data_IF_898953566359
#
_entry.id   IF_898953566359
#
_cell.length_a   1.000
_cell.length_b   1.000
_cell.length_c   1.000
_cell.angle_alpha   90.00
_cell.angle_beta   90.00
_cell.angle_gamma   90.00
#
_symmetry.space_group_name_H-M   'P 1'
#
loop_
_entity.id
_entity.type
_entity.pdbx_description
1 polymer ?
#
# COMPACT_ATOMS: atom_id res chain seq x y z
N UNK A 1 -2.34 9.39 10.57
CA UNK A 1 -2.81 10.72 10.23
C UNK A 1 -3.12 11.51 8.89
N UNK A 2 -4.31 12.16 8.93
CA UNK A 2 -4.90 12.62 7.73
C UNK A 2 -4.41 13.21 6.56
N UNK A 3 -3.37 14.23 7.43
CA UNK A 3 -2.67 14.97 6.61
C UNK A 3 -1.44 14.33 5.74
N UNK A 4 -0.79 13.32 6.18
CA UNK A 4 -0.34 12.34 5.12
C UNK A 4 -1.38 11.61 4.23
N UNK A 5 -2.76 11.97 4.00
CA UNK A 5 -3.58 10.91 2.58
C UNK A 5 -2.68 11.67 1.62
N UNK A 6 -2.36 10.86 0.62
CA UNK A 6 -2.42 11.14 -0.77
C UNK A 6 -3.02 10.99 -1.55
N UNK A 7 -3.18 11.64 -2.83
CA UNK A 7 -3.91 10.47 -4.21
C UNK A 7 -2.52 10.46 -5.28
N UNK A 8 -2.39 9.82 -6.12
CA UNK A 8 -1.73 9.39 -7.49
C UNK A 8 -2.82 9.47 -8.73
N UNK A 9 -2.30 10.31 -9.25
CA UNK A 9 -3.18 10.09 -10.87
C UNK A 9 -2.46 9.20 -11.60
N UNK A 10 -3.24 8.13 -11.76
CA UNK A 10 -2.39 7.15 -12.85
C UNK A 10 -3.07 7.25 -14.12
N UNK A 11 -2.77 8.07 -15.41
CA UNK A 11 -3.14 8.03 -16.66
C UNK A 11 -3.39 6.83 -17.47
N UNK A 12 -4.53 6.74 -18.00
CA UNK A 12 -4.74 5.14 -18.57
C UNK A 12 -4.28 3.91 -17.98
N UNK A 13 -4.67 3.36 -16.96
CA UNK A 13 -4.51 2.43 -16.17
C UNK A 13 -6.05 1.07 -17.17
N UNK A 14 -5.49 -0.01 -17.50
CA UNK A 14 -6.37 -1.03 -18.04
C UNK A 14 -7.12 -1.74 -17.04
N UNK A 15 -5.81 -2.26 -16.10
CA UNK A 15 -5.88 -2.97 -14.68
C UNK A 15 -5.53 -2.46 -13.24
N UNK A 16 -5.94 -2.91 -12.50
CA UNK A 16 -6.25 -3.02 -11.02
C UNK A 16 -4.22 -3.22 -10.63
N UNK A 17 -4.05 -4.29 -10.96
CA UNK A 17 -3.22 -4.63 -10.95
C UNK A 17 -1.42 -3.61 -11.32
N UNK A 18 -1.94 -3.20 -12.68
CA UNK A 18 -1.08 -2.40 -12.83
C UNK A 18 -0.86 -0.54 -12.61
N UNK A 19 -2.41 -0.18 -11.98
CA UNK A 19 -2.71 1.10 -10.96
C UNK A 19 -1.99 0.68 -9.52
N UNK A 20 -2.03 -0.50 -9.20
CA UNK A 20 -1.25 -0.85 -7.87
C UNK A 20 0.34 -0.92 -8.35
N UNK A 21 1.21 -0.97 -9.21
CA UNK A 21 2.30 -0.95 -9.17
C UNK A 21 3.08 0.31 -9.31
N UNK A 22 2.25 0.82 -10.41
CA UNK A 22 2.84 2.37 -10.82
C UNK A 22 2.39 3.46 -9.40
N UNK A 23 1.88 2.92 -9.00
CA UNK A 23 0.76 3.98 -7.40
C UNK A 23 2.31 3.78 -6.10
N UNK A 24 2.68 1.97 -6.51
CA UNK A 24 3.87 1.98 -5.41
C UNK A 24 5.24 2.56 -5.83
N UNK A 25 5.14 2.10 -6.74
CA UNK A 25 6.90 2.54 -8.17
C UNK A 25 6.78 4.16 -7.36
N UNK A 26 5.79 5.30 -7.67
CA UNK A 26 6.21 6.88 -7.19
C UNK A 26 5.95 6.80 -6.23
N UNK A 27 4.99 6.16 -5.15
CA UNK A 27 5.56 6.63 -3.73
C UNK A 27 6.71 6.25 -2.83
N UNK A 28 7.65 4.75 -3.32
CA UNK A 28 8.43 3.71 -2.97
C UNK A 28 9.78 4.79 -3.28
N UNK A 29 9.79 5.76 -4.48
CA UNK A 29 10.71 6.64 -5.05
C UNK A 29 11.26 7.60 -3.82
N UNK A 30 10.36 7.89 -2.82
CA UNK A 30 10.24 8.88 -2.02
C UNK A 30 11.19 8.12 -0.62
N UNK A 31 11.22 7.30 -0.59
CA UNK A 31 12.16 6.48 0.15
C UNK A 31 13.72 5.59 -0.33
N UNK A 32 13.58 5.69 -1.81
CA UNK A 32 14.89 5.29 -2.15
C UNK A 32 15.95 6.10 -2.27
N UNK A 33 15.73 7.24 -2.08
CA UNK A 33 16.71 8.39 -1.85
C UNK A 33 16.05 9.01 -0.47
N UNK A 34 17.89 8.62 0.09
CA UNK A 34 18.84 9.52 0.82
C UNK A 34 19.20 11.06 0.11
N UNK A 35 18.62 10.56 -1.56
CA UNK A 35 18.63 11.97 -2.12
C UNK A 35 18.85 13.27 -1.99
N UNK A 36 19.36 14.14 -1.77
CA UNK A 36 20.34 15.34 -1.88
C UNK A 36 19.23 16.10 -1.51
N UNK A 37 18.79 16.86 -0.17
CA UNK A 37 18.48 17.35 0.72
C UNK A 37 19.51 19.08 0.36
N UNK A 38 18.70 19.43 -0.57
CA UNK A 38 18.57 20.81 -0.48
C UNK A 38 17.61 21.15 0.08
N UNK A 39 17.87 22.39 0.79
CA UNK A 39 16.36 23.50 1.71
C UNK A 39 14.97 23.45 0.62
N UNK A 40 14.93 23.78 -0.05
CA UNK A 40 13.81 24.16 -1.18
C UNK A 40 13.07 23.13 -1.33
N UNK A 41 13.31 21.57 -1.08
CA UNK A 41 12.49 20.93 -1.47
C UNK A 41 11.18 20.19 -0.44
N UNK A 42 10.61 20.72 -0.04
CA UNK A 42 9.26 20.63 1.05
C UNK A 42 7.76 20.03 0.32
N UNK A 43 8.14 19.46 -1.18
CA UNK A 43 7.48 18.37 -1.58
C UNK A 43 8.13 17.26 -1.32
N UNK A 44 9.54 16.90 -1.36
CA UNK A 44 10.15 15.46 -1.33
C UNK A 44 10.04 14.78 0.49
N UNK A 45 9.70 16.12 1.48
CA UNK A 45 9.61 15.22 2.63
C UNK A 45 8.88 14.53 2.99
N UNK A 46 7.52 14.66 2.12
CA UNK A 46 6.02 14.07 2.02
C UNK A 46 6.69 12.74 1.49
N UNK A 47 6.59 11.96 2.64
CA UNK A 47 7.09 10.20 2.65
C UNK A 47 8.26 10.40 3.24
N UNK A 48 8.71 11.14 3.60
CA UNK A 48 10.52 10.69 4.33
C UNK A 48 10.22 9.32 5.29
N UNK A 49 9.25 9.01 5.74
CA UNK A 49 8.88 7.98 6.94
C UNK A 49 8.55 6.43 5.67
N UNK A 50 9.36 5.70 6.32
CA UNK A 50 9.04 4.16 5.78
C UNK A 50 8.02 3.08 6.54
N UNK A 51 7.12 2.91 6.32
CA UNK A 51 6.09 2.21 6.80
C UNK A 51 6.55 0.81 7.02
N UNK A 52 6.19 0.34 8.57
CA UNK A 52 6.31 -1.29 8.67
C UNK A 52 5.74 -2.11 8.09
N UNK A 53 4.46 -1.79 7.68
CA UNK A 53 3.65 -2.45 7.16
C UNK A 53 3.00 -1.38 5.88
N UNK A 54 3.05 -2.37 5.06
CA UNK A 54 1.81 -1.84 3.37
C UNK A 54 0.65 -3.11 3.06
N UNK A 55 -0.10 -2.12 3.22
CA UNK A 55 -1.46 -2.91 2.94
C UNK A 55 -2.36 -2.42 1.69
N UNK A 56 -2.76 -3.56 0.70
CA UNK A 56 -2.96 -3.32 0.17
C UNK A 56 -4.76 -4.03 -0.61
N UNK A 57 -5.51 -3.11 -0.69
CA UNK A 57 -7.31 -3.35 -1.04
C UNK A 57 -7.35 -4.35 -1.93
N UNK A 58 -7.38 -5.79 -2.17
CA UNK A 58 -6.58 -6.79 -3.32
C UNK A 58 -6.35 -7.86 -2.66
N UNK A 59 -6.71 -9.24 -3.40
CA UNK A 59 -6.09 -10.51 -3.34
C UNK A 59 -4.85 -10.79 -3.80
N UNK A 60 -4.26 -11.79 -4.19
CA UNK A 60 -3.20 -12.26 -4.37
C UNK A 60 -2.35 -11.49 -5.79
N UNK A 61 -3.41 -11.37 -6.66
CA UNK A 61 -2.70 -11.30 -7.90
C UNK A 61 -2.20 -9.44 -7.51
N UNK A 62 -3.20 -8.45 -7.01
CA UNK A 62 -2.91 -7.20 -6.50
C UNK A 62 -1.47 -7.36 -5.89
N UNK A 63 -1.08 -7.94 -4.36
CA UNK A 63 -0.54 -8.31 -4.11
C UNK A 63 1.05 -8.51 -4.21
N UNK A 64 0.76 -9.34 -5.43
CA UNK A 64 1.68 -9.75 -6.37
C UNK A 64 2.42 -8.43 -6.92
N UNK A 65 1.77 -7.99 -7.47
CA UNK A 65 1.94 -6.35 -8.03
C UNK A 65 2.76 -5.75 -7.21
N UNK A 66 1.71 -5.36 -5.84
CA UNK A 66 2.90 -4.61 -5.05
C UNK A 66 4.33 -5.27 -4.20
N UNK A 67 4.18 -6.85 -4.46
CA UNK A 67 5.30 -7.18 -4.60
C UNK A 67 6.33 -6.79 -5.32
N UNK A 68 6.25 -6.94 -6.62
CA UNK A 68 7.04 -6.16 -7.49
C UNK A 68 7.49 -5.03 -7.58
N UNK A 69 7.05 -3.93 -6.97
CA UNK A 69 7.60 -2.66 -7.16
C UNK A 69 7.90 -2.79 -6.43
N UNK A 70 7.87 -3.03 -4.78
CA UNK A 70 8.76 -3.39 -3.69
C UNK A 70 10.06 -3.58 -3.94
N UNK A 71 10.24 -5.05 -4.88
CA UNK A 71 11.62 -5.06 -5.25
C UNK A 71 12.21 -4.65 -6.71
N UNK A 72 11.57 -4.22 -7.36
CA UNK A 72 12.28 -2.76 -8.75
C UNK A 72 12.53 -2.37 -7.72
N UNK A 73 11.77 -1.15 -6.75
CA UNK A 73 12.55 -0.07 -6.14
C UNK A 73 13.66 -0.43 -5.38
N UNK A 74 13.99 -1.89 -5.04
CA UNK A 74 15.23 -2.18 -4.20
C UNK A 74 14.77 -2.28 -2.72
N UNK A 75 13.60 -1.86 -1.85
CA UNK A 75 12.97 -1.57 -1.15
C UNK A 75 12.37 -2.60 -0.04
N UNK A 76 13.55 -2.88 0.65
CA UNK A 76 13.61 -4.01 1.54
C UNK A 76 13.30 -3.79 3.41
N UNK A 77 12.45 -4.69 4.04
CA UNK A 77 11.98 -4.46 5.09
C UNK A 77 10.79 -4.03 5.51
N UNK A 78 10.13 -3.56 4.59
CA UNK A 78 8.29 -3.43 4.70
C UNK A 78 7.82 -4.57 4.72
N UNK A 79 6.78 -4.73 5.70
CA UNK A 79 5.82 -6.31 5.18
C UNK A 79 4.83 -5.54 4.58
N UNK A 80 4.20 -6.65 3.74
CA UNK A 80 3.63 -6.63 2.72
C UNK A 80 2.47 -7.45 2.99
N UNK A 81 1.46 -6.76 2.73
CA UNK A 81 -0.29 -7.58 2.92
C UNK A 81 -1.44 -6.99 1.94
N UNK A 82 -2.22 -7.91 1.66
CA UNK A 82 -3.53 -7.43 0.92
C UNK A 82 -4.52 -7.88 1.77
N UNK A 83 -5.93 -7.23 1.64
CA UNK A 83 -6.73 -7.72 2.26
C UNK A 83 -7.77 -8.04 1.14
N UNK A 84 -8.73 -8.97 0.80
CA UNK A 84 -9.52 -9.72 -0.14
C UNK A 84 -10.73 -8.96 0.37
N UNK A 85 -11.92 -8.52 -0.21
CA UNK A 85 -12.91 -7.99 0.49
C UNK A 85 -14.15 -8.79 0.38
N UNK A 86 -13.96 -9.90 0.88
CA UNK A 86 -15.07 -11.34 0.89
C UNK A 86 -15.61 -11.84 1.83
N UNK A 87 -14.18 -11.74 2.97
CA UNK A 87 -14.26 -12.04 4.19
C UNK A 87 -12.77 -11.80 4.84
N UNK A 88 -12.38 -10.27 4.51
CA UNK A 88 -11.27 -9.70 4.71
C UNK A 88 -9.89 -10.62 5.25
N UNK A 89 -9.84 -11.77 3.81
CA UNK A 89 -9.00 -12.66 3.99
C UNK A 89 -7.35 -11.86 3.63
N UNK A 90 -6.57 -11.98 4.48
CA UNK A 90 -5.05 -11.64 4.63
C UNK A 90 -4.10 -12.05 3.45
N UNK A 91 -3.95 -11.75 2.42
CA UNK A 91 -3.17 -12.16 1.52
C UNK A 91 -1.95 -12.06 1.55
N UNK A 92 -0.58 -13.13 1.67
CA UNK A 92 0.53 -12.62 1.71
C UNK A 92 1.31 -12.76 0.50
N UNK A 93 2.73 -11.74 -0.01
CA UNK A 93 3.14 -11.90 -1.44
C UNK A 93 3.50 -13.41 -1.24
N UNK A 94 4.39 -14.18 -0.66
CA UNK A 94 5.15 -15.40 -0.45
C UNK A 94 4.01 -16.94 0.01
N UNK A 95 2.93 -16.97 0.10
CA UNK A 95 1.41 -17.43 0.81
C UNK A 95 0.61 -17.90 -0.38
N UNK A 96 0.36 -19.22 -0.83
CA UNK A 96 -0.83 -19.75 -1.79
C UNK A 96 -2.09 -19.64 -0.59
N UNK A 97 -1.60 -19.93 0.00
CA UNK A 97 -3.24 -19.65 1.07
C UNK A 97 -3.55 -18.07 1.91
N UNK A 98 -5.26 -17.95 1.79
CA UNK A 98 -5.23 -16.66 2.93
C UNK A 98 -4.91 -17.06 4.54
N UNK A 99 -4.54 -15.99 4.98
CA UNK A 99 -4.25 -16.02 6.45
C UNK A 99 -6.18 -15.51 6.53
N UNK A 100 -6.86 -16.11 7.66
CA UNK A 100 -8.22 -15.94 7.91
C UNK A 100 -8.17 -15.08 9.41
N UNK A 101 -8.70 -14.41 9.45
CA UNK A 101 -8.91 -14.11 11.16
C UNK A 101 -10.16 -13.87 11.67
N UNK A 102 -10.28 -14.69 12.91
CA UNK A 102 -11.06 -14.79 14.07
C UNK A 102 -11.99 -13.51 13.57
N UNK A 103 -13.41 -14.04 13.44
CA UNK A 103 -14.38 -12.99 13.35
C UNK A 103 -14.71 -11.80 14.72
N UNK A 104 -13.96 -12.05 15.88
CA UNK A 104 -14.61 -11.38 16.90
C UNK A 104 -12.81 -10.94 17.18
N UNK A 105 -11.91 -11.52 16.60
CA UNK A 105 -10.26 -10.75 16.84
C UNK A 105 -10.40 -9.24 16.47
N UNK A 106 -9.67 -8.55 17.88
CA UNK A 106 -9.36 -6.87 17.82
C UNK A 106 -8.61 -6.29 16.31
N UNK A 107 -7.83 -8.08 15.78
CA UNK A 107 -6.96 -7.62 14.51
C UNK A 107 -7.76 -7.61 13.44
N UNK A 108 -8.90 -8.62 13.04
CA UNK A 108 -9.49 -8.21 12.23
C UNK A 108 -10.55 -7.23 12.00
N UNK A 109 -11.25 -6.40 13.21
CA UNK A 109 -11.21 -4.91 13.36
C UNK A 109 -10.83 -3.57 13.05
N UNK A 110 -9.26 -4.12 13.52
CA UNK A 110 -8.22 -3.07 13.02
C UNK A 110 -8.29 -3.11 11.03
N UNK A 111 -8.17 -4.31 10.85
CA UNK A 111 -7.72 -4.29 9.58
C UNK A 111 -8.91 -3.38 8.40
N UNK A 112 -10.08 -3.54 9.54
CA UNK A 112 -11.38 -3.58 8.62
C UNK A 112 -11.60 -1.44 8.71
N UNK A 113 -11.14 -1.19 9.67
CA UNK A 113 -10.94 0.21 9.74
C UNK A 113 -10.02 0.99 9.04
N UNK A 114 -9.16 0.14 8.91
CA UNK A 114 -8.03 0.78 8.26
C UNK A 114 -8.37 0.53 6.54
N UNK A 115 -8.88 -0.37 6.11
CA UNK A 115 -9.79 -0.34 4.87
C UNK A 115 -10.76 0.15 4.95
N UNK A 116 -12.15 0.59 5.23
CA UNK A 116 -13.21 1.72 6.01
C UNK A 116 -12.51 2.64 5.39
N UNK A 117 -11.53 3.46 6.09
CA UNK A 117 -10.76 4.59 5.91
C UNK A 117 -9.93 5.08 4.49
N UNK A 118 -9.52 4.18 3.89
CA UNK A 118 -8.88 3.91 2.58
C UNK A 118 -9.92 4.28 1.29
N UNK A 119 -11.01 3.54 1.83
CA UNK A 119 -12.04 3.37 0.92
C UNK A 119 -12.96 4.64 0.83
N UNK A 120 -13.33 5.37 2.02
CA UNK A 120 -13.66 6.44 2.31
C UNK A 120 -12.74 7.44 1.72
N UNK A 121 -12.21 7.52 1.94
CA UNK A 121 -10.55 8.04 1.52
C UNK A 121 -10.79 8.70 -0.64
N UNK A 122 -11.18 7.38 -0.43
CA UNK A 122 -11.11 7.26 -2.16
C UNK A 122 -11.91 7.39 -2.75
N UNK A 123 -13.58 7.54 -2.26
CA UNK A 123 -14.87 7.99 -2.56
C UNK A 123 -14.57 9.46 -2.19
N UNK A 124 -14.69 9.77 -1.75
CA UNK A 124 -14.66 11.35 -1.05
C UNK A 124 -14.19 12.35 -1.92
N UNK A 125 -12.86 11.97 -2.68
CA UNK A 125 -11.96 12.82 -3.34
C UNK A 125 -11.38 11.79 -4.54
#
# INVERSE_FOLDING_TARGET
RKDQYRRFSIPNSTDDTESIYQTLGRRLAYLGEEATKTEDDAELKKFSYRPNLLIVDGGQPQVAAAARALADAGVTGIALCGIAKRLEEIWLPDSDYPVILRRNSDALFLIQRIRDEAHRFAITY
#
